data_IF_555249735547
#
_entry.id   IF_555249735547
#
_cell.length_a   1.000
_cell.length_b   1.000
_cell.length_c   1.000
_cell.angle_alpha   90.00
_cell.angle_beta   90.00
_cell.angle_gamma   90.00
#
_symmetry.space_group_name_H-M   'P 1'
#
loop_
_entity.id
_entity.type
_entity.pdbx_description
1 polymer ?
#
# COMPACT_ATOMS: atom_id res chain seq x y z
N UNK A 1 -9.48 25.89 -15.40
CA UNK A 1 -8.23 25.95 -15.95
C UNK A 1 -7.35 24.57 -15.29
N UNK A 2 -6.27 24.15 -15.66
CA UNK A 2 -5.87 23.34 -14.96
C UNK A 2 -4.69 24.70 -13.75
N UNK A 3 -4.43 24.48 -12.85
CA UNK A 3 -3.39 24.60 -11.77
C UNK A 3 -1.72 25.03 -12.15
N UNK A 4 -1.43 24.05 -13.23
CA UNK A 4 -0.33 23.46 -13.43
C UNK A 4 -0.76 23.13 -14.65
N UNK A 5 0.79 23.46 -15.75
CA UNK A 5 1.05 23.47 -17.38
C UNK A 5 1.69 21.86 -17.84
N UNK A 6 1.70 21.14 -16.51
CA UNK A 6 2.24 20.16 -16.94
C UNK A 6 1.72 18.96 -17.95
N UNK A 7 2.02 17.80 -18.44
CA UNK A 7 1.48 17.12 -18.92
C UNK A 7 2.78 15.66 -18.76
N UNK A 8 1.50 15.02 -19.18
CA UNK A 8 2.75 13.95 -19.04
C UNK A 8 1.56 12.67 -19.99
N UNK A 9 2.32 11.56 -20.66
CA UNK A 9 2.17 10.76 -21.23
C UNK A 9 2.07 9.16 -20.53
N UNK A 10 1.20 8.27 -20.23
CA UNK A 10 0.76 7.41 -19.32
C UNK A 10 0.81 6.12 -20.69
N UNK A 11 1.39 5.00 -19.69
CA UNK A 11 1.37 3.77 -20.20
C UNK A 11 0.78 2.60 -19.15
N UNK A 12 0.75 1.74 -19.75
CA UNK A 12 0.43 0.49 -19.39
C UNK A 12 1.56 -0.13 -18.21
N UNK A 13 1.30 -1.23 -17.46
CA UNK A 13 2.35 -2.16 -16.68
C UNK A 13 3.30 -3.00 -17.74
N UNK A 14 3.18 -2.94 -19.30
CA UNK A 14 3.98 -3.44 -20.28
C UNK A 14 4.54 -2.52 -21.25
N UNK A 15 4.80 -1.30 -20.89
CA UNK A 15 5.74 -0.13 -21.20
C UNK A 15 4.93 0.12 -23.07
N UNK A 16 3.70 -0.18 -22.87
CA UNK A 16 2.65 0.84 -24.19
C UNK A 16 2.12 1.55 -23.77
N UNK A 17 2.11 2.60 -24.66
CA UNK A 17 1.38 3.79 -24.72
C UNK A 17 -0.46 3.79 -24.70
N UNK A 18 -1.07 4.41 -23.56
CA UNK A 18 -2.19 4.46 -23.12
C UNK A 18 -2.99 6.06 -24.00
N UNK A 19 -2.30 6.97 -23.33
CA UNK A 19 -2.77 8.09 -23.74
C UNK A 19 -1.77 9.23 -23.58
N UNK A 20 -2.10 10.49 -24.78
CA UNK A 20 -0.63 10.86 -24.49
C UNK A 20 -1.38 12.65 -23.74
N UNK A 21 -0.50 13.48 -23.47
CA UNK A 21 -0.26 14.97 -23.08
C UNK A 21 -1.46 14.73 -21.96
N UNK A 22 -1.48 13.76 -20.80
CA UNK A 22 -2.57 13.84 -19.95
C UNK A 22 -2.16 15.12 -19.22
N UNK A 23 -3.30 16.37 -18.74
CA UNK A 23 -2.92 16.86 -17.58
C UNK A 23 -2.53 16.04 -15.84
N UNK A 24 -1.46 17.01 -15.65
CA UNK A 24 -0.82 16.16 -14.03
C UNK A 24 -2.14 15.87 -13.31
N UNK A 25 -2.84 16.91 -13.20
CA UNK A 25 -4.01 17.10 -12.30
C UNK A 25 -4.63 15.99 -12.84
N UNK A 26 -4.56 15.69 -13.80
CA UNK A 26 -6.14 14.15 -14.18
C UNK A 26 -5.19 13.31 -13.20
N UNK A 27 -4.00 13.14 -12.70
CA UNK A 27 -3.79 12.11 -11.82
C UNK A 27 -3.83 12.44 -10.18
N UNK A 28 -4.31 13.51 -10.07
CA UNK A 28 -4.58 14.12 -8.27
C UNK A 28 -5.41 13.23 -7.70
N UNK A 29 -4.96 12.60 -6.48
CA UNK A 29 -6.39 12.12 -5.33
C UNK A 29 -7.03 12.81 -5.48
N UNK A 30 -7.42 14.27 -5.88
CA UNK A 30 -8.65 15.42 -5.48
C UNK A 30 -9.19 14.92 -7.04
N UNK A 31 -8.81 14.26 -7.71
CA UNK A 31 -9.49 14.63 -9.44
C UNK A 31 -9.59 13.04 -9.53
N UNK A 32 -8.63 12.09 -9.61
CA UNK A 32 -9.09 11.01 -10.40
C UNK A 32 -9.89 10.38 -9.35
N UNK A 33 -10.84 9.84 -10.58
CA UNK A 33 -12.35 8.89 -9.95
C UNK A 33 -11.01 7.68 -9.39
N UNK A 34 -10.70 6.67 -10.16
CA UNK A 34 -10.27 5.82 -9.88
C UNK A 34 -9.43 5.74 -8.18
N UNK A 35 -8.23 6.69 -8.22
CA UNK A 35 -8.00 6.68 -7.45
C UNK A 35 -8.74 7.04 -5.50
N UNK A 36 -9.42 7.84 -6.38
CA UNK A 36 -11.02 7.99 -5.42
C UNK A 36 -11.42 6.86 -4.98
N UNK A 37 -11.94 5.85 -5.62
CA UNK A 37 -12.72 4.91 -5.36
C UNK A 37 -11.71 3.40 -4.82
N UNK A 38 -10.30 3.28 -5.07
CA UNK A 38 -9.94 2.27 -4.53
C UNK A 38 -9.48 3.08 -2.67
N UNK A 39 -9.13 4.60 -2.62
CA UNK A 39 -9.32 5.46 -0.98
C UNK A 39 -10.53 4.73 -0.51
N UNK A 40 -11.50 5.01 -0.95
CA UNK A 40 -12.98 4.23 -0.50
C UNK A 40 -12.93 3.12 -0.04
N UNK A 41 -13.04 2.65 -1.20
CA UNK A 41 -12.97 0.69 -1.11
C UNK A 41 -12.08 0.11 0.11
N UNK A 42 -10.57 0.88 0.29
CA UNK A 42 -9.64 0.36 1.07
C UNK A 42 -10.65 0.53 2.58
N UNK A 43 -10.94 2.04 3.02
CA UNK A 43 -11.24 2.26 4.13
C UNK A 43 -12.89 1.50 4.16
N UNK A 44 -13.44 1.10 3.23
CA UNK A 44 -14.33 0.21 3.77
C UNK A 44 -14.45 -1.37 3.24
N UNK A 45 -13.60 -2.31 2.89
CA UNK A 45 -12.95 -3.38 2.98
C UNK A 45 -12.78 -3.85 4.04
N UNK A 46 -12.92 -4.87 4.79
CA UNK A 46 -12.95 -6.42 5.75
C UNK A 46 -12.57 -7.86 4.52
N UNK A 47 -11.77 -8.46 5.28
CA UNK A 47 -11.57 -9.72 5.11
C UNK A 47 -12.39 -10.28 6.76
N UNK A 48 -13.20 -11.15 6.04
CA UNK A 48 -13.56 -12.14 7.28
C UNK A 48 -13.10 -13.49 7.32
N UNK A 49 -12.38 -13.80 7.80
CA UNK A 49 -12.11 -15.74 8.21
C UNK A 49 -12.73 -16.11 9.02
N UNK A 50 -14.09 -17.15 8.02
CA UNK A 50 -14.79 -18.02 9.03
C UNK A 50 -14.31 -18.74 9.26
N UNK A 51 -13.34 -19.71 8.42
CA UNK A 51 -12.51 -20.97 9.55
C UNK A 51 -11.90 -20.30 10.21
N UNK A 52 -11.39 -19.46 10.22
CA UNK A 52 -10.38 -19.01 11.87
C UNK A 52 -11.24 -18.94 12.77
N UNK A 53 -12.94 -18.28 12.82
CA UNK A 53 -13.64 -17.74 13.69
C UNK A 53 -14.19 -19.57 14.12
N UNK A 54 -14.48 -20.57 13.12
CA UNK A 54 -15.14 -22.13 14.09
C UNK A 54 -13.63 -22.57 14.66
N UNK A 55 -12.65 -22.86 13.82
CA UNK A 55 -11.32 -23.20 14.80
C UNK A 55 -11.29 -22.25 16.34
N UNK A 56 -11.47 -21.09 16.26
CA UNK A 56 -11.29 -20.35 17.68
C UNK A 56 -12.29 -20.94 18.51
N UNK A 57 -13.82 -21.26 17.96
CA UNK A 57 -14.53 -21.54 18.87
C UNK A 57 -14.49 -23.22 19.71
N UNK A 58 -14.38 -24.30 18.46
CA UNK A 58 -14.32 -25.33 18.54
C UNK A 58 -12.90 -25.49 19.72
N UNK A 59 -11.98 -24.53 19.51
CA UNK A 59 -10.88 -24.56 20.29
C UNK A 59 -10.71 -23.79 21.72
N UNK A 60 -11.50 -23.03 22.11
CA UNK A 60 -12.10 -22.23 22.62
C UNK A 60 -10.46 -20.91 22.96
N UNK A 61 -9.56 -21.30 21.56
CA UNK A 61 -8.77 -20.26 21.78
C UNK A 61 -9.03 -19.02 20.96
N UNK A 62 -9.46 -18.36 21.95
CA UNK A 62 -9.64 -16.97 21.62
C UNK A 62 -8.72 -15.37 22.61
N UNK A 63 -9.18 -14.38 21.81
CA UNK A 63 -7.98 -13.27 22.50
C UNK A 63 -6.65 -12.97 22.39
N UNK A 64 -6.06 -13.94 21.55
CA UNK A 64 -4.85 -13.82 21.40
C UNK A 64 -3.73 -15.22 21.17
N UNK A 65 -2.65 -15.01 20.92
CA UNK A 65 -1.55 -16.28 20.94
C UNK A 65 -1.22 -16.82 22.40
N UNK A 66 -1.34 -17.44 22.07
CA UNK A 66 -1.08 -18.63 23.81
C UNK A 66 -2.47 -18.68 24.24
N UNK A 67 -3.28 -17.68 23.99
CA UNK A 67 -4.98 -17.94 24.94
C UNK A 67 -5.53 -19.14 24.76
N UNK A 68 -6.32 -19.91 25.78
CA UNK A 68 -7.41 -20.04 25.53
C UNK A 68 -7.90 -20.38 27.17
N UNK A 69 -9.37 -20.58 26.74
CA UNK A 69 -10.39 -20.82 28.18
C UNK A 69 -10.91 -22.00 27.89
N UNK A 70 -10.49 -23.20 28.79
CA UNK A 70 -10.82 -24.26 29.16
C UNK A 70 -12.31 -24.45 29.60
N UNK A 71 -13.24 -25.04 28.91
CA UNK A 71 -14.51 -25.49 28.91
C UNK A 71 -15.83 -24.57 28.40
N UNK A 72 -14.97 -23.52 27.66
CA UNK A 72 -15.54 -23.02 27.01
C UNK A 72 -15.73 -22.88 25.10
N UNK A 73 -15.65 -24.38 24.81
CA UNK A 73 -15.63 -24.67 23.89
C UNK A 73 -16.68 -24.93 22.63
N UNK A 74 -17.12 -24.56 21.83
CA UNK A 74 -18.02 -24.46 21.29
C UNK A 74 -17.84 -25.38 19.72
N UNK A 75 -18.15 -26.51 19.62
CA UNK A 75 -18.55 -26.94 17.86
C UNK A 75 -19.85 -26.71 17.53
N UNK A 76 -19.57 -25.81 16.77
CA UNK A 76 -20.35 -25.19 15.73
C UNK A 76 -20.11 -24.70 14.14
N UNK A 77 -21.17 -25.40 13.12
CA UNK A 77 -20.78 -25.68 11.86
C UNK A 77 -21.11 -24.33 11.00
N UNK A 78 -19.57 -23.23 10.97
CA UNK A 78 -20.27 -22.19 10.61
C UNK A 78 -19.65 -22.19 9.22
N UNK A 79 -18.80 -23.03 8.93
CA UNK A 79 -18.27 -23.31 7.11
C UNK A 79 -19.94 -23.62 6.35
N UNK A 80 -20.35 -24.68 7.32
CA UNK A 80 -21.32 -25.43 6.33
C UNK A 80 -22.38 -24.42 6.23
N UNK A 81 -22.54 -23.66 6.96
CA UNK A 81 -23.61 -22.48 7.25
C UNK A 81 -23.09 -21.04 6.66
N UNK A 82 -21.92 -21.06 6.05
CA UNK A 82 -21.67 -19.69 5.30
C UNK A 82 -22.62 -18.62 4.84
N UNK A 83 -23.17 -19.42 3.80
CA UNK A 83 -24.29 -18.90 2.94
C UNK A 83 -25.24 -17.84 3.86
N UNK A 84 -26.12 -18.96 4.80
CA UNK A 84 -26.85 -18.05 5.45
C UNK A 84 -26.46 -17.16 6.23
N UNK A 85 -25.16 -17.02 7.28
CA UNK A 85 -24.56 -16.64 7.93
C UNK A 85 -24.33 -15.08 6.95
N UNK A 86 -23.78 -15.21 5.86
CA UNK A 86 -23.15 -13.99 4.82
C UNK A 86 -24.41 -13.26 4.14
N UNK A 87 -25.89 -14.18 4.01
CA UNK A 87 -26.50 -13.32 3.78
C UNK A 87 -27.51 -12.59 4.89
N UNK A 88 -27.47 -13.02 6.28
CA UNK A 88 -28.05 -12.56 7.23
C UNK A 88 -27.07 -10.98 7.83
N UNK A 89 -25.79 -11.36 7.64
CA UNK A 89 -24.60 -10.43 7.99
C UNK A 89 -25.01 -9.54 6.85
N UNK A 90 -25.23 -9.52 5.55
CA UNK A 90 -25.06 -8.65 4.24
C UNK A 90 -26.81 -7.34 5.05
N UNK A 91 -27.39 -8.03 5.45
CA UNK A 91 -28.94 -7.53 5.84
C UNK A 91 -28.53 -6.33 6.93
N UNK A 92 -27.94 -7.08 7.98
CA UNK A 92 -27.15 -6.09 8.78
C UNK A 92 -26.33 -5.11 8.33
N UNK A 93 -25.28 -5.36 7.39
CA UNK A 93 -24.49 -4.75 7.27
C UNK A 93 -24.99 -3.39 6.25
N UNK A 94 -25.68 -3.68 5.21
CA UNK A 94 -26.48 -2.85 4.34
C UNK A 94 -27.31 -1.44 5.22
N UNK A 95 -27.57 -0.27 4.26
CA UNK A 95 -28.37 0.94 4.98
C UNK A 95 -29.64 0.49 4.28
N UNK A 96 -29.92 0.66 2.99
CA UNK A 96 -30.98 -0.06 2.42
C UNK A 96 -30.70 -1.20 1.55
N UNK A 97 -31.46 -2.10 0.93
CA UNK A 97 -32.18 -2.88 -0.21
C UNK A 97 -31.09 -2.47 -1.26
N UNK A 98 -30.24 -2.86 -2.22
CA UNK A 98 -29.81 -2.54 -3.54
C UNK A 98 -28.30 -0.96 -2.93
N UNK A 99 -28.08 -0.92 -2.51
CA UNK A 99 -26.86 -0.37 -2.00
C UNK A 99 -25.62 -0.75 -2.61
N UNK A 100 -24.43 0.00 -2.01
CA UNK A 100 -22.91 -0.55 -2.58
C UNK A 100 -22.76 -1.90 -1.41
N UNK A 101 -23.19 -2.37 -0.83
CA UNK A 101 -22.99 -3.59 0.78
C UNK A 101 -22.45 -4.29 -0.41
N UNK A 102 -21.12 -4.95 -0.58
CA UNK A 102 -21.10 -6.34 -0.72
C UNK A 102 -20.82 -7.11 0.52
N UNK A 103 -21.07 -8.56 0.41
CA UNK A 103 -20.90 -9.34 1.35
C UNK A 103 -20.67 -11.04 -0.01
N UNK A 104 -19.15 -11.63 0.00
CA UNK A 104 -18.84 -12.08 -1.23
C UNK A 104 -18.27 -13.43 -0.62
N UNK A 105 -18.71 -14.76 -0.63
CA UNK A 105 -17.77 -15.63 0.18
C UNK A 105 -17.04 -16.60 -1.21
N UNK A 106 -15.40 -16.67 -0.35
CA UNK A 106 -14.51 -16.72 -0.69
C UNK A 106 -14.43 -18.26 -0.40
N UNK A 107 -13.33 -19.31 -1.15
CA UNK A 107 -12.80 -20.23 -1.13
C UNK A 107 -13.59 -21.76 -0.20
N UNK A 108 -14.95 -21.40 -0.81
CA UNK A 108 -15.25 -22.47 -0.64
C UNK A 108 -16.30 -21.95 1.04
N UNK A 109 -16.27 -20.90 1.17
CA UNK A 109 -16.85 -20.28 2.69
C UNK A 109 -16.77 -20.51 3.55
N UNK A 110 -15.09 -20.38 3.46
CA UNK A 110 -13.73 -20.39 3.79
C UNK A 110 -13.74 -18.88 4.85
N UNK A 111 -13.79 -17.74 3.67
CA UNK A 111 -13.21 -16.35 3.89
C UNK A 111 -14.57 -16.16 3.06
N UNK A 112 -14.69 -14.37 3.87
CA UNK A 112 -15.81 -13.34 3.06
C UNK A 112 -14.94 -12.05 2.86
N UNK A 113 -15.23 -11.69 1.58
CA UNK A 113 -15.19 -10.64 1.36
C UNK A 113 -16.30 -9.47 1.95
N UNK A 114 -15.76 -8.45 2.42
CA UNK A 114 -16.88 -7.28 3.19
C UNK A 114 -16.44 -6.18 2.78
N UNK A 115 -17.51 -5.07 1.65
CA UNK A 115 -17.61 -3.89 1.49
C UNK A 115 -18.93 -3.76 2.37
N UNK A 116 -18.32 -2.47 3.12
CA UNK A 116 -19.19 -1.60 4.02
C UNK A 116 -20.07 -0.58 3.06
N UNK A 117 -21.41 -0.30 3.63
CA UNK A 117 -21.83 0.64 2.48
C UNK A 117 -21.13 1.59 2.38
N UNK A 118 -21.05 2.95 1.25
CA UNK A 118 -20.78 4.43 1.26
C UNK A 118 -21.24 4.86 2.45
N UNK A 119 -22.16 5.02 2.58
CA UNK A 119 -23.47 6.28 3.54
C UNK A 119 -22.84 5.69 4.79
N UNK A 120 -22.51 4.42 5.47
CA UNK A 120 -22.21 4.62 6.81
C UNK A 120 -20.74 5.70 7.46
N UNK A 121 -19.68 5.17 5.83
CA UNK A 121 -18.62 5.81 5.93
C UNK A 121 -18.63 7.51 5.56
N UNK A 122 -19.90 7.61 4.67
CA UNK A 122 -19.91 9.58 4.55
C UNK A 122 -20.53 10.12 5.88
N UNK A 123 -20.85 9.45 6.58
CA UNK A 123 -21.46 9.48 8.29
C UNK A 123 -20.58 9.41 9.23
N UNK A 124 -19.71 9.05 9.30
CA UNK A 124 -18.53 8.71 10.33
C UNK A 124 -17.38 9.63 9.95
N UNK A 125 -16.78 9.85 11.34
CA UNK A 125 -15.70 10.86 11.52
C UNK A 125 -14.02 9.37 10.95
N UNK A 126 -14.14 8.80 10.78
CA UNK A 126 -13.06 7.86 10.29
C UNK A 126 -13.79 6.52 9.91
N UNK A 127 -12.93 5.68 9.77
CA UNK A 127 -13.00 4.13 8.94
C UNK A 127 -12.88 2.70 10.06
N UNK A 128 -13.00 3.26 11.23
CA UNK A 128 -13.54 1.88 11.96
C UNK A 128 -14.73 1.15 11.82
N UNK A 129 -15.50 2.29 11.35
CA UNK A 129 -16.94 1.48 11.07
C UNK A 129 -16.99 0.10 10.23
N UNK A 130 -15.91 0.38 9.52
CA UNK A 130 -15.77 -0.95 8.49
C UNK A 130 -15.55 -2.53 9.35
N UNK A 131 -14.47 -2.41 10.19
CA UNK A 131 -14.05 -3.88 10.79
C UNK A 131 -15.23 -3.72 12.07
N UNK A 132 -15.73 -2.94 12.82
CA UNK A 132 -16.32 -3.03 14.05
C UNK A 132 -18.49 -3.34 13.22
N UNK A 133 -18.83 -2.35 12.12
CA UNK A 133 -20.01 -3.22 11.86
C UNK A 133 -20.05 -4.58 10.94
N UNK A 134 -18.71 -4.91 10.07
CA UNK A 134 -18.81 -6.21 9.71
C UNK A 134 -18.91 -7.30 10.98
N UNK A 135 -17.71 -6.60 12.25
CA UNK A 135 -17.66 -7.67 13.34
C UNK A 135 -18.85 -8.14 14.02
N UNK A 136 -20.04 -7.04 14.12
CA UNK A 136 -21.28 -7.01 15.05
C UNK A 136 -22.28 -7.52 14.43
N UNK A 137 -21.77 -7.55 12.76
CA UNK A 137 -22.78 -8.49 12.13
C UNK A 137 -22.52 -9.78 11.89
N UNK A 138 -21.47 -10.15 11.73
CA UNK A 138 -20.87 -11.81 11.86
C UNK A 138 -21.27 -11.96 12.89
N UNK A 139 -20.87 -11.51 14.12
CA UNK A 139 -21.30 -12.33 15.15
C UNK A 139 -22.57 -12.37 15.75
N UNK A 140 -23.25 -11.52 15.29
CA UNK A 140 -24.78 -11.88 15.50
C UNK A 140 -25.61 -13.20 14.59
N UNK A 141 -25.24 -13.10 13.24
CA UNK A 141 -25.59 -14.08 12.37
C UNK A 141 -25.48 -15.34 13.01
N UNK A 142 -23.95 -15.47 13.27
CA UNK A 142 -23.57 -16.69 13.69
C UNK A 142 -24.00 -17.34 14.99
N UNK A 143 -24.55 -15.89 15.98
CA UNK A 143 -25.12 -16.72 17.35
C UNK A 143 -26.62 -16.85 16.70
N UNK A 144 -27.57 -16.72 16.13
CA UNK A 144 -28.67 -16.90 15.60
C UNK A 144 -28.63 -17.94 14.64
N UNK A 145 -28.06 -17.75 13.79
CA UNK A 145 -27.94 -19.27 12.69
C UNK A 145 -27.44 -20.64 13.43
N UNK A 146 -26.35 -20.54 14.15
CA UNK A 146 -26.08 -21.50 14.92
C UNK A 146 -26.73 -21.83 16.26
N UNK A 147 -28.08 -21.30 16.68
CA UNK A 147 -28.61 -21.21 17.81
C UNK A 147 -27.68 -21.31 18.85
N UNK A 148 -26.58 -20.11 19.10
CA UNK A 148 -25.91 -20.23 20.51
C UNK A 148 -26.50 -19.38 21.39
N UNK A 149 -26.64 -19.49 22.71
CA UNK A 149 -27.11 -19.66 23.95
C UNK A 149 -26.03 -18.07 24.38
N UNK A 150 -27.11 -17.58 25.02
CA UNK A 150 -26.50 -16.35 25.41
C UNK A 150 -25.63 -16.16 26.66
N UNK A 151 -25.34 -17.88 27.21
CA UNK A 151 -24.03 -17.85 28.25
C UNK A 151 -23.05 -17.92 27.45
N UNK A 152 -22.55 -18.40 26.20
CA UNK A 152 -21.85 -18.74 25.27
C UNK A 152 -21.74 -17.97 24.17
N UNK A 153 -22.56 -17.05 23.63
CA UNK A 153 -22.33 -15.60 22.92
C UNK A 153 -21.39 -14.90 23.08
N UNK A 154 -20.83 -14.62 24.32
CA UNK A 154 -19.56 -13.61 24.22
C UNK A 154 -18.12 -14.31 23.59
N UNK A 155 -18.03 -15.96 23.78
CA UNK A 155 -17.16 -16.69 22.91
C UNK A 155 -17.36 -16.32 21.42
N UNK A 156 -18.26 -16.25 20.88
CA UNK A 156 -18.42 -15.98 19.29
C UNK A 156 -17.41 -14.20 19.30
N UNK A 157 -18.15 -13.42 19.71
CA UNK A 157 -17.57 -11.76 20.35
C UNK A 157 -15.76 -12.26 20.14
N UNK A 158 -15.34 -12.77 21.39
CA UNK A 158 -14.09 -13.23 21.17
C UNK A 158 -13.23 -13.93 19.90
N UNK A 159 -14.15 -15.24 19.46
CA UNK A 159 -13.59 -15.33 18.13
C UNK A 159 -13.56 -14.43 16.83
N UNK A 160 -14.44 -13.62 17.10
CA UNK A 160 -14.23 -12.07 15.53
C UNK A 160 -13.59 -11.25 16.21
N UNK A 161 -13.30 -10.85 17.19
CA UNK A 161 -13.34 -9.31 17.60
C UNK A 161 -11.91 -9.45 18.49
N UNK A 162 -11.57 -10.64 18.86
CA UNK A 162 -10.79 -10.63 19.64
C UNK A 162 -10.66 -10.24 21.19
N UNK A 163 -9.65 -9.70 21.93
CA UNK A 163 -9.63 -9.50 23.47
C UNK A 163 -10.32 -7.89 23.16
N UNK A 164 -10.94 -7.33 22.31
CA UNK A 164 -11.12 -6.21 22.12
C UNK A 164 -12.53 -5.94 23.04
N UNK A 165 -12.58 -5.19 24.49
CA UNK A 165 -11.81 -3.89 24.59
C UNK A 165 -10.68 -4.05 25.82
N UNK A 166 -10.68 -4.85 26.09
CA UNK A 166 -8.89 -4.94 27.39
C UNK A 166 -8.13 -4.71 26.45
N UNK A 167 -7.97 -5.05 25.51
CA UNK A 167 -6.73 -4.75 24.13
C UNK A 167 -7.55 -3.38 23.62
N UNK A 168 -6.29 -2.23 22.97
CA UNK A 168 -6.76 -1.11 22.16
C UNK A 168 -6.94 -1.70 20.54
N UNK A 169 -5.97 -2.63 20.53
CA UNK A 169 -6.48 -3.37 19.27
C UNK A 169 -7.08 -4.82 19.01
N UNK A 170 -7.58 -5.00 17.68
CA UNK A 170 -8.16 -6.38 17.83
C UNK A 170 -7.18 -7.97 17.68
N UNK A 171 -6.83 -7.92 18.94
CA UNK A 171 -5.88 -8.50 19.31
C UNK A 171 -6.47 -9.85 19.01
N UNK A 172 -5.93 -11.39 18.07
CA UNK A 172 -6.70 -12.36 18.22
C UNK A 172 -8.04 -11.98 17.57
N UNK A 173 -8.76 -11.37 16.95
CA UNK A 173 -9.79 -11.71 16.08
C UNK A 173 -9.18 -12.20 15.00
N UNK A 174 -10.73 -12.79 13.96
CA UNK A 174 -10.42 -13.27 12.85
C UNK A 174 -10.93 -12.82 11.61
N UNK A 175 -10.73 -11.48 11.71
CA UNK A 175 -11.12 -10.22 10.42
C UNK A 175 -10.33 -9.26 10.55
N UNK A 176 -9.52 -8.93 9.05
CA UNK A 176 -8.47 -8.30 8.77
C UNK A 176 -9.03 -7.05 7.96
N UNK A 177 -7.88 -5.83 7.92
CA UNK A 177 -8.05 -4.93 7.17
C UNK A 177 -7.00 -4.39 6.51
N UNK A 178 -6.99 -3.67 5.38
CA UNK A 178 -5.70 -3.21 5.06
C UNK A 178 -5.12 -2.23 6.20
N UNK A 179 -5.98 -1.23 6.62
CA UNK A 179 -5.84 -0.22 7.45
C UNK A 179 -5.66 -0.81 9.03
N UNK A 180 -4.57 -0.16 10.15
CA UNK A 180 -5.07 -0.28 11.08
C UNK A 180 -5.52 0.68 11.79
N UNK A 181 -5.96 0.17 13.18
CA UNK A 181 -6.76 1.56 14.37
C UNK A 181 -5.90 2.95 14.21
N UNK A 182 -7.17 3.57 14.24
CA UNK A 182 -6.64 5.09 14.37
C UNK A 182 -5.76 5.38 15.48
N UNK A 183 -5.86 4.62 17.09
CA UNK A 183 -4.85 4.92 18.08
C UNK A 183 -3.32 4.40 17.86
N UNK A 184 -3.14 3.48 17.13
CA UNK A 184 -1.60 3.92 16.55
C UNK A 184 -1.26 4.96 15.06
N UNK A 185 -1.56 5.89 14.43
CA UNK A 185 -1.15 6.96 13.72
C UNK A 185 -0.30 7.50 14.25
N UNK A 186 1.15 7.42 13.60
CA UNK A 186 2.47 8.42 14.38
C UNK A 186 1.88 9.44 14.08
N UNK A 187 1.36 10.01 13.71
CA UNK A 187 0.61 11.50 13.72
C UNK A 187 -1.09 11.82 12.53
N UNK A 188 -1.33 12.98 13.07
CA UNK A 188 -2.71 13.08 12.12
C UNK A 188 -2.26 13.09 10.50
N UNK A 189 -3.32 12.11 9.71
CA UNK A 189 -3.62 12.03 8.65
C UNK A 189 -2.75 10.84 8.34
N UNK A 190 -2.21 9.71 8.84
CA UNK A 190 -1.33 9.02 8.77
C UNK A 190 -1.78 7.62 8.43
N UNK A 191 -3.45 7.38 8.20
CA UNK A 191 -4.17 5.96 8.10
C UNK A 191 -4.01 5.33 7.16
N UNK A 192 -3.45 6.11 6.07
CA UNK A 192 -3.16 5.44 4.69
C UNK A 192 -1.18 4.86 4.05
N UNK A 193 -0.76 5.43 5.20
CA UNK A 193 0.53 5.13 5.54
C UNK A 193 0.80 3.71 6.27
N UNK A 194 -0.10 3.89 6.89
CA UNK A 194 -0.62 2.35 8.55
C UNK A 194 -0.90 1.11 7.33
N UNK A 195 -0.44 0.60 6.35
CA UNK A 195 -0.39 -0.09 5.40
C UNK A 195 0.38 -1.25 5.16
N UNK A 196 0.70 -2.37 5.48
CA UNK A 196 2.08 -3.10 5.72
C UNK A 196 2.11 -3.30 3.99
N UNK A 197 3.89 -2.97 3.84
CA UNK A 197 4.31 -3.28 2.34
C UNK A 197 3.65 -5.42 1.61
N UNK A 198 3.92 -5.95 2.85
CA UNK A 198 3.27 -6.99 2.19
C UNK A 198 1.82 -6.94 2.14
N UNK A 199 1.05 -6.27 2.60
CA UNK A 199 -0.21 -6.19 2.60
C UNK A 199 -0.56 -5.93 0.54
N UNK A 200 0.25 -4.66 0.66
CA UNK A 200 0.15 -4.33 -0.95
C UNK A 200 0.49 -5.09 -2.18
N UNK A 201 1.74 -5.89 -1.88
CA UNK A 201 2.56 -6.94 -2.56
C UNK A 201 1.33 -7.80 -2.51
N UNK A 202 0.54 -8.68 -1.63
CA UNK A 202 -0.81 -9.74 -1.54
C UNK A 202 -1.39 -9.12 -2.38
N UNK A 203 -2.20 -7.77 -2.31
CA UNK A 203 -3.03 -7.55 -2.98
C UNK A 203 -3.11 -7.33 -4.61
N UNK A 204 -1.55 -6.86 -4.98
CA UNK A 204 -1.18 -6.87 -6.33
C UNK A 204 -0.66 -8.13 -6.91
N UNK A 205 -0.45 -9.61 -6.31
CA UNK A 205 -0.46 -10.66 -7.09
C UNK A 205 1.32 -10.51 -7.01
N UNK A 206 2.32 -9.19 -6.30
CA UNK A 206 3.88 -9.65 -6.79
C UNK A 206 3.85 -8.95 -7.80
N UNK A 207 2.81 -7.94 -8.48
CA UNK A 207 3.33 -7.52 -10.07
C UNK A 207 3.84 -6.42 -9.81
N UNK A 208 5.28 -6.43 -9.82
CA UNK A 208 5.93 -5.11 -9.39
C UNK A 208 5.57 -4.11 -9.54
N UNK A 209 5.06 -3.11 -10.80
CA UNK A 209 4.43 -2.20 -10.85
C UNK A 209 3.45 -1.77 -10.96
N UNK A 210 2.35 -2.72 -10.47
CA UNK A 210 1.04 -2.79 -9.79
C UNK A 210 1.29 -2.09 -8.24
N UNK A 211 2.64 -3.30 -7.51
CA UNK A 211 2.31 -2.52 -6.04
C UNK A 211 2.92 -1.22 -5.89
N UNK A 212 4.35 -1.30 -7.09
CA UNK A 212 4.54 0.45 -6.77
C UNK A 212 3.23 1.20 -7.19
N UNK A 213 2.86 0.97 -8.14
CA UNK A 213 1.16 2.38 -7.99
C UNK A 213 0.65 1.96 -6.81
N UNK A 214 -0.09 1.61 -6.43
CA UNK A 214 -0.59 1.40 -5.25
C UNK A 214 0.24 1.60 -4.00
N UNK A 215 1.15 1.42 -3.89
CA UNK A 215 1.74 2.24 -2.55
C UNK A 215 2.06 3.09 -3.22
N UNK A 216 2.33 3.44 -4.31
CA UNK A 216 2.61 5.43 -4.26
C UNK A 216 1.41 6.19 -4.44
N UNK A 217 0.51 5.64 -4.88
CA UNK A 217 -1.41 6.46 -4.96
C UNK A 217 -1.42 6.24 -2.93
N UNK A 218 -1.49 5.58 -2.10
CA UNK A 218 -1.53 5.22 -0.96
C UNK A 218 -0.43 6.53 0.13
N UNK A 219 0.27 6.54 -0.39
CA UNK A 219 1.09 7.13 -0.12
C UNK A 219 1.21 8.94 -0.20
N UNK A 220 1.18 9.42 -1.30
CA UNK A 220 0.72 10.18 -2.31
C UNK A 220 -0.65 11.09 -2.03
N UNK A 221 -1.26 10.47 -1.67
CA UNK A 221 -2.74 10.45 -1.02
C UNK A 221 -2.79 10.69 0.40
N UNK A 222 -1.95 10.10 1.35
CA UNK A 222 -1.84 10.25 2.59
C UNK A 222 -0.98 12.10 2.85
N UNK A 223 0.01 12.10 2.25
CA UNK A 223 0.48 13.57 1.41
C UNK A 223 -0.10 14.41 1.89
N UNK A 224 -1.80 14.47 0.82
CA UNK A 224 -2.67 15.21 0.29
C UNK A 224 -3.47 15.65 2.10
N UNK A 225 -3.96 14.29 2.97
CA UNK A 225 -4.26 14.28 4.34
C UNK A 225 -3.50 14.90 5.06
N UNK A 226 -2.18 14.96 4.85
CA UNK A 226 -1.54 15.60 5.76
C UNK A 226 -1.05 16.82 5.79
N UNK A 227 -1.84 17.17 4.69
CA UNK A 227 -1.18 19.11 4.30
C UNK A 227 -0.16 18.88 3.68
N UNK A 228 0.67 18.22 3.61
CA UNK A 228 2.25 18.34 3.24
C UNK A 228 2.49 18.25 1.57
N UNK A 229 0.78 17.73 0.73
CA UNK A 229 0.51 18.36 -0.24
C UNK A 229 -0.47 19.42 -1.24
N UNK A 230 -0.04 20.04 -0.28
CA UNK A 230 -0.84 21.98 -0.08
C UNK A 230 0.06 22.57 -1.07
N UNK A 231 -0.41 23.91 -1.79
CA UNK A 231 0.42 24.75 -2.02
C UNK A 231 1.51 25.00 -2.92
N UNK A 232 2.50 25.41 -2.04
CA UNK A 232 3.99 24.86 -3.21
C UNK A 232 4.61 23.40 -3.14
N UNK A 233 4.03 22.38 -2.99
CA UNK A 233 4.32 21.38 -2.22
C UNK A 233 3.46 20.28 -3.49
N UNK A 234 2.05 20.96 -3.73
CA UNK A 234 1.15 19.94 -4.41
C UNK A 234 2.25 19.38 -5.52
N UNK A 235 2.84 20.32 -6.29
CA UNK A 235 3.33 20.18 -7.71
C UNK A 235 4.10 18.60 -7.45
N UNK A 236 5.33 18.88 -6.96
CA UNK A 236 5.85 18.12 -6.19
C UNK A 236 5.42 16.83 -6.50
N UNK A 237 4.34 16.59 -5.07
CA UNK A 237 3.88 15.22 -5.14
C UNK A 237 3.08 14.86 -6.29
N UNK A 238 2.63 15.94 -7.26
CA UNK A 238 1.37 14.79 -8.33
C UNK A 238 2.96 14.54 -9.36
N UNK A 239 4.28 15.20 -9.30
CA UNK A 239 5.05 14.94 -10.28
C UNK A 239 5.37 13.45 -9.65
N UNK A 240 5.91 13.53 -8.44
CA UNK A 240 6.14 12.20 -7.54
C UNK A 240 5.43 10.87 -7.93
N UNK A 241 4.02 11.23 -7.56
CA UNK A 241 3.09 10.29 -8.08
C UNK A 241 3.03 9.80 -9.58
N UNK A 242 3.16 10.84 -10.71
CA UNK A 242 3.64 10.51 -11.83
C UNK A 242 4.60 9.61 -12.49
N UNK A 243 5.60 10.01 -12.17
CA UNK A 243 6.67 9.67 -12.41
C UNK A 243 7.56 8.05 -11.50
N UNK A 244 7.41 8.13 -10.59
CA UNK A 244 7.67 7.15 -9.37
C UNK A 244 6.60 6.09 -9.53
N UNK A 245 5.10 6.49 -9.52
CA UNK A 245 4.08 5.55 -9.07
C UNK A 245 4.08 5.25 -10.64
N UNK A 246 3.18 5.77 -11.55
CA UNK A 246 2.65 5.69 -12.72
C UNK A 246 3.40 5.54 -13.76
N UNK A 247 4.42 5.26 -14.11
CA UNK A 247 5.08 5.64 -15.27
C UNK A 247 4.77 6.36 -16.24
N UNK A 248 4.73 7.74 -15.63
CA UNK A 248 4.62 9.01 -16.87
C UNK A 248 6.04 8.46 -17.24
N UNK A 249 5.66 9.03 -18.88
CA UNK A 249 6.87 9.17 -19.98
C UNK A 249 7.94 7.70 -20.13
N UNK A 250 6.63 6.82 -19.87
CA UNK A 250 7.65 5.81 -19.56
C UNK A 250 8.88 5.41 -19.16
N UNK A 251 9.42 6.87 -18.25
CA UNK A 251 10.92 7.02 -18.05
C UNK A 251 11.01 5.51 -17.05
N UNK A 252 10.10 5.27 -16.09
CA UNK A 252 10.56 3.72 -14.87
C UNK A 252 10.88 2.63 -16.31
N UNK A 253 9.96 1.92 -16.63
CA UNK A 253 9.90 1.72 -17.58
C UNK A 253 11.07 1.48 -18.46
N UNK A 254 11.40 2.54 -19.24
CA UNK A 254 12.75 2.37 -19.81
C UNK A 254 13.94 2.68 -19.34
N UNK A 255 14.31 2.92 -18.32
CA UNK A 255 15.39 2.42 -17.53
C UNK A 255 15.41 1.51 -17.35
N UNK A 256 14.94 0.58 -16.78
CA UNK A 256 14.53 -0.85 -16.12
C UNK A 256 15.13 -1.80 -17.38
N UNK A 257 14.69 -1.25 -18.59
CA UNK A 257 14.92 -2.02 -19.75
C UNK A 257 16.41 -1.75 -20.53
N UNK A 258 16.55 -0.43 -20.22
CA UNK A 258 18.11 -0.62 -20.65
C UNK A 258 19.22 -0.75 -19.72
N UNK A 259 18.82 -0.97 -18.01
CA UNK A 259 19.97 -1.54 -17.34
C UNK A 259 19.57 -2.78 -17.26
N UNK A 260 18.62 -3.93 -17.24
CA UNK A 260 17.81 -4.90 -16.88
C UNK A 260 18.68 -5.98 -16.94
N UNK A 261 19.54 -5.76 -18.12
CA UNK A 261 20.47 -7.45 -18.13
C UNK A 261 21.95 -7.36 -17.55
N UNK A 262 22.63 -5.97 -17.47
CA UNK A 262 24.07 -6.11 -17.04
C UNK A 262 24.08 -4.87 -16.28
N UNK A 263 22.93 -3.91 -16.10
CA UNK A 263 23.36 -2.60 -15.35
C UNK A 263 22.80 -2.89 -13.59
N UNK A 264 23.61 -1.91 -12.76
CA UNK A 264 23.46 -1.51 -11.33
C UNK A 264 22.91 -0.38 -11.18
N UNK A 265 22.94 0.23 -9.82
CA UNK A 265 23.00 1.57 -9.02
C UNK A 265 23.59 2.23 -10.13
N UNK A 266 24.89 2.21 -10.27
CA UNK A 266 25.37 3.14 -10.44
C UNK A 266 24.58 3.69 -12.08
N UNK A 267 24.46 2.11 -13.14
CA UNK A 267 24.04 3.03 -14.34
C UNK A 267 22.54 3.43 -15.07
N UNK A 268 21.94 2.97 -14.00
CA UNK A 268 20.55 3.64 -13.79
C UNK A 268 20.67 5.02 -13.28
N UNK A 269 21.48 5.82 -12.73
CA UNK A 269 21.90 6.90 -12.15
C UNK A 269 22.34 7.35 -13.42
N UNK A 270 23.32 7.35 -13.95
CA UNK A 270 23.95 7.69 -15.11
C UNK A 270 22.83 8.15 -16.48
N UNK A 271 21.96 7.09 -16.61
CA UNK A 271 20.97 6.57 -17.27
C UNK A 271 20.05 7.76 -16.70
N UNK A 272 19.41 8.19 -16.00
CA UNK A 272 18.52 9.17 -15.41
C UNK A 272 19.05 10.45 -15.40
N UNK A 273 20.03 10.55 -15.17
CA UNK A 273 20.83 12.33 -15.62
C UNK A 273 21.05 12.37 -16.87
N UNK A 274 21.40 11.48 -17.97
CA UNK A 274 21.39 11.79 -19.23
C UNK A 274 20.23 12.38 -19.71
N UNK A 275 19.00 11.51 -19.27
CA UNK A 275 17.83 11.36 -19.85
C UNK A 275 17.18 13.03 -19.41
N UNK A 276 17.57 13.20 -17.96
CA UNK A 276 17.14 14.35 -17.07
C UNK A 276 17.77 15.62 -18.08
N UNK A 277 19.09 15.72 -18.49
CA UNK A 277 19.71 16.81 -19.62
C UNK A 277 19.21 16.94 -20.97
N UNK A 278 18.89 15.20 -21.65
CA UNK A 278 18.08 15.22 -22.92
C UNK A 278 16.74 16.14 -23.09
N UNK A 279 15.96 16.02 -21.81
CA UNK A 279 14.62 16.87 -21.86
C UNK A 279 14.72 17.93 -20.61
N UNK A 280 16.10 18.47 -20.83
CA UNK A 280 16.49 19.79 -20.57
C UNK A 280 16.17 20.40 -18.61
N UNK A 281 15.74 19.20 -18.48
CA UNK A 281 15.29 19.22 -16.73
C UNK A 281 16.44 20.05 -15.95
N UNK A 282 17.54 19.15 -16.22
CA UNK A 282 19.05 20.03 -15.44
C UNK A 282 20.35 20.38 -16.53
N UNK A 283 20.85 21.39 -16.22
CA UNK A 283 21.73 21.79 -17.00
C UNK A 283 22.85 22.16 -16.21
N UNK A 284 24.15 22.02 -17.14
CA UNK A 284 25.53 22.45 -16.63
C UNK A 284 25.52 23.60 -16.14
N UNK A 285 25.42 24.39 -14.53
CA UNK A 285 25.23 25.43 -14.65
C UNK A 285 26.78 26.08 -13.77
N UNK A 286 28.01 25.17 -13.73
CA UNK A 286 29.67 25.42 -13.59
C UNK A 286 29.96 24.35 -13.66
N UNK A 287 31.08 24.65 -14.18
CA UNK A 287 32.55 23.49 -14.70
C UNK A 287 33.78 24.15 -13.52
N UNK A 288 34.04 22.71 -12.78
CA UNK A 288 35.19 22.72 -11.75
C UNK A 288 36.18 22.33 -12.75
N UNK A 289 37.10 21.85 -11.82
CA UNK A 289 38.32 20.92 -12.22
C UNK A 289 38.18 19.35 -12.64
N UNK A 290 37.34 18.99 -14.05
CA UNK A 290 36.95 17.82 -14.33
C UNK A 290 35.48 17.71 -13.64
N UNK A 291 35.03 18.10 -13.11
CA UNK A 291 33.65 18.13 -13.17
C UNK A 291 32.76 18.91 -13.16
N UNK A 292 31.34 18.96 -13.46
CA UNK A 292 29.93 19.62 -13.81
C UNK A 292 29.21 19.70 -12.98
N UNK A 293 29.05 20.81 -12.20
CA UNK A 293 27.99 20.90 -11.44
C UNK A 293 26.67 21.08 -11.87
N UNK A 294 25.78 20.30 -12.24
CA UNK A 294 24.20 20.52 -12.83
C UNK A 294 23.54 21.84 -11.43
N UNK A 295 22.19 22.35 -12.35
CA UNK A 295 21.69 23.28 -12.06
C UNK A 295 20.54 22.46 -12.77
N UNK A 296 19.08 23.25 -11.77
CA UNK A 296 17.99 22.86 -12.63
C UNK A 296 17.08 24.38 -12.10
N UNK A 297 16.32 24.80 -12.95
CA UNK A 297 15.27 25.85 -13.13
C UNK A 297 13.77 25.17 -12.29
N UNK A 298 13.75 24.23 -12.35
CA UNK A 298 12.64 23.53 -12.08
C UNK A 298 12.74 21.78 -10.85
N UNK A 299 12.73 22.29 -9.61
CA UNK A 299 12.96 21.42 -8.56
C UNK A 299 12.25 19.89 -8.28
N UNK A 300 11.52 20.60 -8.58
CA UNK A 300 9.74 19.22 -8.49
C UNK A 300 10.19 18.20 -9.61
N UNK A 301 10.38 18.85 -10.75
CA UNK A 301 10.30 17.81 -11.70
C UNK A 301 12.29 17.12 -12.12
N UNK A 302 13.00 17.49 -11.15
CA UNK A 302 13.95 17.16 -11.02
C UNK A 302 14.30 16.26 -9.94
N UNK A 303 13.11 16.23 -9.08
CA UNK A 303 12.74 15.41 -8.06
C UNK A 303 12.27 13.86 -8.50
N UNK A 304 11.04 14.35 -9.71
CA UNK A 304 10.22 13.27 -9.86
C UNK A 304 11.16 12.23 -10.76
N UNK A 305 12.11 12.55 -12.13
CA UNK A 305 13.09 11.71 -12.74
C UNK A 305 13.68 11.23 -12.00
N UNK A 306 14.75 11.66 -10.46
CA UNK A 306 15.31 11.37 -9.86
C UNK A 306 14.45 10.06 -9.09
N UNK A 307 13.29 10.46 -8.44
CA UNK A 307 12.33 9.40 -7.97
C UNK A 307 11.84 8.02 -8.67
N UNK A 308 11.72 8.24 -10.23
CA UNK A 308 11.67 7.50 -11.06
C UNK A 308 12.59 6.41 -11.53
N UNK A 309 14.32 6.92 -11.69
CA UNK A 309 15.65 6.16 -11.32
C UNK A 309 15.69 5.51 -10.22
N UNK A 310 15.63 6.01 -9.02
CA UNK A 310 15.34 5.59 -7.65
C UNK A 310 14.30 4.02 -7.90
N UNK A 311 13.35 4.15 -8.61
CA UNK A 311 12.26 2.89 -8.25
C UNK A 311 13.11 1.86 -9.11
N UNK A 312 13.28 2.72 -10.73
CA UNK A 312 14.16 1.73 -11.95
C UNK A 312 15.56 1.12 -11.08
N UNK A 313 16.12 2.10 -10.31
CA UNK A 313 17.41 1.46 -9.66
C UNK A 313 17.15 0.31 -8.37
N UNK A 314 16.03 0.35 -7.92
CA UNK A 314 15.41 -0.68 -7.09
C UNK A 314 15.18 -2.12 -8.04
N UNK A 315 14.40 -1.69 -8.48
CA UNK A 315 13.88 -2.92 -9.89
C UNK A 315 15.61 -3.66 -10.12
N UNK A 316 15.90 -2.86 -10.87
CA UNK A 316 17.30 -3.45 -11.77
C UNK A 316 17.87 -4.39 -10.68
N UNK A 317 18.64 -3.59 -9.22
CA UNK A 317 19.09 -4.31 -8.29
C UNK A 317 18.71 -5.21 -7.43
N UNK A 318 17.23 -5.18 -7.00
CA UNK A 318 16.59 -6.55 -6.43
C UNK A 318 15.86 -7.09 -6.96
N UNK A 319 16.05 -6.75 -8.37
CA UNK A 319 15.66 -7.81 -9.53
C UNK A 319 16.65 -8.92 -9.94
N UNK A 320 17.63 -8.41 -10.11
CA UNK A 320 18.80 -9.48 -10.33
C UNK A 320 19.26 -10.37 -9.41
N UNK A 321 18.93 -9.88 -8.05
CA UNK A 321 19.05 -10.83 -6.41
C UNK A 321 18.00 -11.34 -6.22
N UNK A 322 16.39 -11.08 -6.88
CA UNK A 322 15.65 -11.44 -6.79
C UNK A 322 15.36 -11.74 -4.89
N UNK A 323 16.06 -11.02 -4.16
CA UNK A 323 15.99 -10.92 -2.81
C UNK A 323 15.69 -9.43 -2.30
N UNK A 324 14.50 -9.30 -1.23
CA UNK A 324 14.14 -8.20 -1.53
C UNK A 324 15.12 -6.75 -0.33
N UNK A 325 15.86 -7.34 0.59
CA UNK A 325 16.33 -7.03 1.57
C UNK A 325 17.50 -5.80 1.27
N UNK A 326 18.38 -5.71 0.30
CA UNK A 326 19.35 -4.80 -0.76
C UNK A 326 18.79 -3.70 -0.94
N UNK A 327 17.15 -3.34 -0.86
CA UNK A 327 16.24 -2.01 -1.09
C UNK A 327 16.85 -1.06 -0.21
N UNK A 328 16.91 -1.13 1.01
CA UNK A 328 17.42 -0.06 1.93
C UNK A 328 18.89 0.46 1.87
N UNK A 329 19.85 -0.50 0.76
CA UNK A 329 20.75 -0.21 0.57
C UNK A 329 20.82 0.70 -0.98
N UNK A 330 20.03 -0.01 -1.74
CA UNK A 330 19.38 0.67 -2.88
C UNK A 330 19.38 2.26 -3.05
N UNK A 331 17.93 2.55 -1.89
CA UNK A 331 17.67 3.68 -1.98
C UNK A 331 18.69 4.95 -1.14
N UNK A 332 19.45 3.96 -0.16
CA UNK A 332 20.48 4.53 0.66
C UNK A 332 21.51 5.16 -0.76
N UNK A 333 22.14 4.67 -1.58
CA UNK A 333 23.31 4.95 -2.17
C UNK A 333 22.92 5.47 -3.94
N UNK A 334 22.08 5.17 -3.89
CA UNK A 334 20.71 5.87 -5.33
C UNK A 334 21.05 7.15 -5.34
N UNK A 335 21.04 7.54 -4.05
CA UNK A 335 20.81 9.35 -3.76
C UNK A 335 22.07 9.48 -3.10
N UNK A 336 22.80 8.86 -2.13
CA UNK A 336 24.13 9.19 -2.27
C UNK A 336 25.72 9.54 -3.55
N UNK A 337 24.84 8.64 -4.52
CA UNK A 337 25.42 8.54 -5.71
C UNK A 337 24.93 9.53 -6.72
N UNK A 338 23.83 9.59 -6.71
CA UNK A 338 23.03 11.13 -7.68
C UNK A 338 23.67 12.41 -7.35
N UNK A 339 23.97 12.65 -5.72
CA UNK A 339 24.31 13.71 -4.98
C UNK A 339 25.61 14.45 -5.67
N UNK A 340 26.31 13.00 -5.75
CA UNK A 340 27.97 13.47 -6.00
C UNK A 340 28.35 13.28 -7.14
N UNK A 341 27.42 12.98 -8.01
CA UNK A 341 28.12 12.75 -8.89
C UNK A 341 27.30 14.22 -9.97
N UNK A 342 26.40 14.55 -9.57
CA UNK A 342 25.64 15.72 -10.17
C UNK A 342 25.68 17.13 -9.60
N UNK A 343 25.44 16.84 -8.19
CA UNK A 343 25.55 18.43 -7.15
C UNK A 343 23.90 19.12 -7.13
N UNK A 344 23.30 18.29 -7.41
CA UNK A 344 21.77 18.38 -6.98
C UNK A 344 21.45 17.41 -6.33
N UNK A 345 20.08 18.16 -5.53
CA UNK A 345 19.86 17.52 -4.30
C UNK A 345 19.40 15.94 -4.60
N UNK A 346 19.57 14.77 -3.96
CA UNK A 346 18.78 13.51 -3.83
C UNK A 346 17.08 13.78 -4.01
N UNK A 347 16.52 12.53 -3.95
CA UNK A 347 14.69 11.97 -4.01
C UNK A 347 14.52 12.50 -2.40
N UNK A 348 13.45 13.73 -2.62
CA UNK A 348 12.63 14.37 -1.45
C UNK A 348 14.57 14.85 -0.77
N UNK A 349 14.43 15.83 -1.44
CA UNK A 349 16.06 16.46 -0.82
C UNK A 349 16.89 15.97 0.23
N UNK A 350 16.98 14.41 0.10
CA UNK A 350 17.78 13.85 1.33
C UNK A 350 16.95 13.45 2.45
N UNK A 351 15.83 13.04 2.06
CA UNK A 351 15.29 12.52 2.98
C UNK A 351 14.65 11.00 2.64
N UNK A 352 14.70 10.70 1.14
CA UNK A 352 14.41 9.28 1.04
C UNK A 352 15.90 8.79 1.43
N UNK A 353 17.30 9.05 1.31
CA UNK A 353 18.58 8.98 2.11
C UNK A 353 18.52 8.29 3.56
N UNK A 354 17.91 9.57 3.92
CA UNK A 354 17.79 9.54 5.14
C UNK A 354 17.18 8.49 6.17
N UNK A 355 15.82 8.31 5.33
CA UNK A 355 14.90 7.14 5.72
C UNK A 355 15.77 5.98 5.12
N UNK A 356 16.59 5.53 4.21
CA UNK A 356 17.03 4.56 4.15
C UNK A 356 18.34 3.83 4.99
N UNK A 357 19.16 5.11 5.63
CA UNK A 357 20.23 5.29 6.50
C UNK A 357 19.11 4.35 7.81
N UNK A 358 18.23 5.07 8.41
CA UNK A 358 17.29 4.06 9.31
C UNK A 358 16.68 2.53 9.19
N UNK A 359 16.13 2.49 8.25
CA UNK A 359 15.82 0.74 7.63
C UNK A 359 16.40 0.26 7.24
N UNK A 360 18.10 0.74 6.73
CA UNK A 360 19.33 0.03 6.61
C UNK A 360 19.51 -1.11 7.86
N UNK A 361 19.44 0.09 9.07
CA UNK A 361 20.23 -0.22 9.98
C UNK A 361 18.86 -1.46 11.19
N UNK A 362 17.38 -1.05 10.86
CA UNK A 362 16.51 -1.33 11.44
C UNK A 362 16.15 -3.02 11.14
N UNK A 363 16.30 -3.02 9.35
CA UNK A 363 16.52 -4.62 8.85
C UNK A 363 17.77 -5.37 9.03
N UNK A 364 18.99 -4.99 9.87
CA UNK A 364 20.15 -5.32 9.75
C UNK A 364 20.69 -5.50 11.01
N UNK A 365 19.79 -5.09 12.34
CA UNK A 365 20.25 -5.03 13.63
C UNK A 365 18.92 -5.59 14.42
N UNK A 366 19.80 -5.52 15.69
CA UNK A 366 19.02 -6.11 16.85
C UNK A 366 18.20 -5.53 18.13
N UNK A 367 17.53 -4.15 17.00
CA UNK A 367 17.11 -3.37 17.93
C UNK A 367 15.67 -2.60 18.01
N UNK A 368 15.50 -3.67 16.63
CA UNK A 368 13.87 -3.88 16.31
C UNK A 368 13.84 -3.65 14.53
N UNK A 369 12.45 -3.29 14.34
CA UNK A 369 12.60 -3.42 12.46
C UNK A 369 12.34 -4.80 12.45
N UNK A 370 12.95 -5.39 11.24
CA UNK A 370 12.73 -6.58 10.67
C UNK A 370 12.99 -6.60 8.70
N UNK A 371 12.35 -7.63 8.21
CA UNK A 371 12.39 -8.18 6.94
C UNK A 371 11.55 -6.75 6.10
N UNK A 372 11.97 -6.10 5.17
CA UNK A 372 11.41 -4.90 4.44
C UNK A 372 10.18 -4.95 4.10
N UNK A 373 9.01 -6.16 3.84
CA UNK A 373 7.71 -6.81 4.08
C UNK A 373 7.28 -5.96 5.12
N UNK A 374 7.65 -6.01 6.46
CA UNK A 374 6.72 -5.62 7.86
C UNK A 374 6.98 -3.89 7.82
N UNK A 375 7.85 -3.08 6.82
CA UNK A 375 7.35 -1.70 7.19
C UNK A 375 6.34 -1.17 6.45
N UNK A 376 6.06 -0.10 6.62
CA UNK A 376 5.41 1.29 5.93
C UNK A 376 5.35 2.50 6.24
N UNK A 377 4.86 3.17 5.68
CA UNK A 377 4.92 4.76 5.86
C UNK A 377 4.66 5.72 6.73
N UNK A 378 3.65 4.62 8.01
CA UNK A 378 3.35 5.11 8.94
C UNK A 378 4.62 4.74 10.35
N UNK A 379 5.60 3.55 9.67
CA UNK A 379 6.58 3.06 11.08
C UNK A 379 7.37 4.03 10.99
N UNK A 380 7.56 4.74 12.38
CA UNK A 380 8.63 5.53 12.81
C UNK A 380 9.87 5.25 12.22
N UNK A 381 10.60 4.06 11.51
CA UNK A 381 12.26 3.84 10.81
C UNK A 381 11.93 4.65 9.26
N UNK A 382 10.30 4.60 8.64
CA UNK A 382 10.57 4.69 7.52
C UNK A 382 9.02 5.71 7.13
N UNK A 383 8.52 6.63 8.23
CA UNK A 383 7.84 7.62 8.09
C UNK A 383 8.44 8.70 7.46
N UNK A 384 9.99 9.09 7.65
CA UNK A 384 10.41 10.19 6.98
C UNK A 384 10.33 10.81 5.37
N UNK A 385 10.61 9.79 4.72
CA UNK A 385 10.62 10.55 2.90
C UNK A 385 9.15 11.08 2.58
N UNK A 386 8.61 11.58 2.31
CA UNK A 386 7.47 11.92 2.09
C UNK A 386 6.35 11.35 0.75
N UNK A 387 6.49 9.91 0.87
CA UNK A 387 5.99 9.03 0.41
C UNK A 387 6.90 8.47 -1.01
N UNK A 388 7.89 8.98 -1.02
CA UNK A 388 9.19 8.64 -1.91
C UNK A 388 10.19 7.55 -1.94
N UNK A 389 10.09 6.55 -0.23
CA UNK A 389 10.96 5.68 -0.09
C UNK A 389 9.93 4.17 -0.32
N UNK A 390 8.88 4.04 0.63
CA UNK A 390 8.09 2.96 0.12
C UNK A 390 7.62 2.32 -0.66
N UNK A 391 7.36 2.86 -1.97
CA UNK A 391 7.11 2.31 -3.16
C UNK A 391 8.13 1.75 -3.79
N UNK A 392 10.07 2.18 -3.58
CA UNK A 392 10.39 1.32 -3.58
C UNK A 392 10.60 -0.41 -2.97
N UNK A 393 10.25 0.05 -1.67
CA UNK A 393 10.03 -1.62 -0.96
C UNK A 393 9.08 -2.39 -1.60
N UNK A 394 7.91 -1.66 -1.87
CA UNK A 394 7.14 -2.49 -2.70
C UNK A 394 7.55 -3.25 -3.18
N UNK A 395 8.20 -2.49 -4.67
CA UNK A 395 8.89 -2.74 -6.04
C UNK A 395 9.80 -4.68 -5.22
N UNK A 396 10.75 -4.31 -4.29
CA UNK A 396 11.53 -5.23 -3.45
C UNK A 396 10.80 -6.89 -2.97
N UNK A 397 9.84 -6.68 -2.45
CA UNK A 397 9.06 -7.44 -2.02
C UNK A 397 8.18 -7.97 -2.85
N UNK A 398 7.93 -7.23 -4.02
CA UNK A 398 6.98 -8.22 -5.37
C UNK A 398 8.24 -9.03 -6.09
N UNK A 399 9.48 -8.35 -6.42
CA UNK A 399 10.58 -9.09 -6.84
C UNK A 399 11.06 -10.17 -5.77
N UNK A 400 11.29 -10.30 -4.87
CA UNK A 400 11.80 -11.55 -3.80
C UNK A 400 10.99 -12.80 -4.06
N UNK A 401 12.20 -14.13 -4.37
CA UNK A 401 12.03 -14.89 -4.55
C UNK A 401 11.84 -16.25 -3.96
N UNK A 402 11.52 -15.60 -2.35
CA UNK A 402 11.15 -16.50 -1.34
C UNK A 402 12.48 -16.42 0.21
N UNK A 403 13.06 -14.93 0.33
CA UNK A 403 13.81 -14.91 0.65
C UNK A 403 13.91 -14.67 2.28
N UNK A 404 12.45 -14.02 1.95
CA UNK A 404 12.13 -13.39 3.65
C UNK A 404 11.48 -14.33 4.50
N UNK A 405 11.77 -14.65 5.78
CA UNK A 405 10.80 -15.26 6.64
C UNK A 405 9.40 -14.74 6.96
N UNK A 406 9.87 -13.08 7.21
CA UNK A 406 8.12 -12.44 7.00
C UNK A 406 7.70 -12.36 5.89
N UNK A 407 7.48 -13.22 5.21
CA UNK A 407 7.03 -13.10 3.51
C UNK A 407 5.20 -12.56 3.53
N UNK A 408 4.96 -11.86 2.80
CA UNK A 408 3.41 -11.96 2.49
C UNK A 408 2.62 -12.73 2.89
N UNK A 409 3.38 -13.97 2.47
CA UNK A 409 2.73 -15.39 2.50
C UNK A 409 2.51 -15.82 3.71
N UNK A 410 3.29 -15.06 5.00
CA UNK A 410 2.93 -15.54 6.18
C UNK A 410 2.05 -14.56 6.71
N UNK A 411 2.16 -13.26 6.50
CA UNK A 411 2.02 -11.91 7.30
C UNK A 411 0.73 -11.44 6.66
N UNK A 412 0.47 -12.09 5.04
CA UNK A 412 -0.67 -11.13 4.79
C UNK A 412 -1.56 -12.15 3.65
N UNK A 413 -1.62 -13.41 4.25
CA UNK A 413 -2.25 -14.67 3.24
C UNK A 413 -3.84 -14.18 3.53
N UNK A 414 -4.76 -13.83 4.81
CA UNK A 414 -5.85 -13.31 4.46
C UNK A 414 -6.16 -11.87 3.30
N UNK A 415 -5.47 -10.99 3.72
CA UNK A 415 -5.58 -10.11 2.91
C UNK A 415 -5.43 -10.08 1.30
N UNK A 416 -4.35 -10.98 1.24
CA UNK A 416 -4.29 -11.42 -0.53
C UNK A 416 -5.42 -12.66 -0.68
N UNK A 417 -5.92 -13.34 0.38
CA UNK A 417 -7.01 -14.01 -0.49
C UNK A 417 -8.49 -13.07 -0.91
N UNK A 418 -8.60 -11.75 0.14
CA UNK A 418 -10.08 -11.01 0.02
C UNK A 418 -9.38 -9.83 -1.01
N UNK A 419 -8.20 -9.27 -1.24
CA UNK A 419 -7.98 -7.45 -1.34
C UNK A 419 -7.79 -8.03 -2.68
N UNK A 420 -7.34 -8.52 -3.25
CA UNK A 420 -6.89 -9.40 -5.00
C UNK A 420 -7.82 -9.53 -5.47
N UNK A 421 -9.17 -9.57 -4.98
CA UNK A 421 -10.01 -10.17 -5.87
C UNK A 421 -11.01 -8.28 -6.49
N UNK A 422 -10.42 -7.42 -5.51
CA UNK A 422 -10.67 -6.43 -6.08
C UNK A 422 -9.82 -5.59 -7.25
N UNK A 423 -10.53 -5.47 -8.37
CA UNK A 423 -9.71 -5.12 -9.30
C UNK A 423 -8.56 -3.89 -9.16
N UNK A 424 -9.85 -2.54 -8.76
CA UNK A 424 -8.67 -1.90 -8.36
C UNK A 424 -7.82 -1.78 -7.44
N UNK A 425 -7.53 -2.62 -6.62
CA UNK A 425 -6.72 -3.14 -5.86
C UNK A 425 -5.63 -3.97 -6.35
N UNK A 426 -5.44 -4.70 -7.39
CA UNK A 426 -4.97 -5.66 -7.87
C UNK A 426 -4.13 -5.00 -8.81
N UNK A 427 -5.07 -4.35 -9.59
CA UNK A 427 -4.51 -3.64 -11.13
C UNK A 427 -4.43 -2.26 -11.43
N UNK A 428 -4.43 -1.35 -10.20
CA UNK A 428 -4.30 -0.06 -9.91
C UNK A 428 -4.13 1.22 -10.89
N UNK A 429 -2.84 0.47 -11.25
CA UNK A 429 -1.95 1.72 -12.48
C UNK A 429 -2.98 1.50 -13.57
N UNK A 430 -3.80 0.44 -14.04
CA UNK A 430 -4.79 -0.22 -15.15
C UNK A 430 -5.62 1.49 -14.91
N UNK A 431 -6.76 1.11 -13.71
CA UNK A 431 -7.65 1.98 -13.57
C UNK A 431 -7.32 3.88 -13.12
N UNK A 432 -5.95 4.06 -13.29
CA UNK A 432 -5.84 5.31 -12.86
C UNK A 432 -5.19 5.67 -13.90
N UNK A 433 -4.89 5.16 -15.52
CA UNK A 433 -4.36 5.35 -16.23
C UNK A 433 -5.61 5.69 -17.24
N UNK A 434 -6.12 4.99 -17.47
CA UNK A 434 -7.55 4.80 -17.98
C UNK A 434 -8.48 6.16 -17.74
N UNK A 435 -8.14 6.55 -17.95
CA UNK A 435 -9.05 8.12 -17.55
C UNK A 435 -10.43 7.92 -17.94
N UNK A 436 -11.53 7.80 -17.11
CA UNK A 436 -12.57 7.31 -17.06
C UNK A 436 -13.18 8.87 -17.82
N UNK A 437 -14.35 8.83 -18.65
CA UNK A 437 -14.74 9.52 -19.58
C UNK A 437 -15.39 10.56 -18.33
N UNK A 438 -15.77 11.85 -18.59
CA UNK A 438 -16.43 12.90 -17.48
C UNK A 438 -17.99 12.96 -17.50
#
# INVERSE_FOLDING_TARGET
>A
MPKYEDKVDLYDDRGNLVEEQVPIEALSPLRNTAIKKIIHDIKRTVAVNLEGIENALRSAKVGGSGCHIPGRELDVDVIDNAEAIAEKAKEMIQVEEGDDTVVELLHDGKRALVKVPSSRLESAAEYSVAPLVTASAFIQSIIDVCDISIYDANMVKAAVLGRYPQSVEYVGGNIATMLDIPQKLEGPGYALRNILVNHIVAATLKNTLQAVALSSILEHTAMFEMGDAVGKFERLHLLGLAYQGLNADNLLYDLVKANGKDGTVGSVVEDVVERAKEDGVIKVEKELNGYKVYGTDDLALWNAYAAAGLVAATIVNQGAARAAQGVSSTILYDNDIIEFERGLPGVDFGRAEGTAVGFSFFSHSIYGGGGPGIFNGNHIVTRHSKGFAIPCVAAAMALDAGTQMFSPELTSGLIKDVFSKVDEFREPLKYVVELQPK
#
